data_IF_534333242042
#
_entry.id   IF_534333242042
#
_cell.length_a   1.000
_cell.length_b   1.000
_cell.length_c   1.000
_cell.angle_alpha   90.00
_cell.angle_beta   90.00
_cell.angle_gamma   90.00
#
_symmetry.space_group_name_H-M   'P 1'
#
loop_
_entity.id
_entity.type
_entity.pdbx_description
1 polymer ?
#
# COMPACT_ATOMS: atom_id res chain seq x y z
N UNK A 1 2.36 21.41 -12.53
CA UNK A 1 2.63 21.46 -11.30
C UNK A 1 2.79 19.91 -11.17
N UNK A 2 1.81 18.94 -11.66
CA UNK A 2 2.06 17.34 -11.69
C UNK A 2 2.70 16.78 -12.91
N UNK A 3 2.60 17.80 -13.92
CA UNK A 3 3.61 17.52 -15.05
C UNK A 3 5.03 17.18 -14.49
N UNK A 4 5.62 17.80 -13.20
CA UNK A 4 6.50 18.19 -13.24
C UNK A 4 7.27 16.67 -11.94
N UNK A 5 6.36 16.03 -11.68
CA UNK A 5 6.77 15.19 -10.34
C UNK A 5 6.69 13.73 -11.68
N UNK A 6 8.00 13.07 -11.64
CA UNK A 6 8.04 11.52 -12.42
C UNK A 6 7.51 10.48 -12.08
N UNK A 7 6.79 10.09 -11.07
CA UNK A 7 6.35 9.26 -10.94
C UNK A 7 4.79 9.43 -9.75
N UNK A 8 4.12 8.79 -9.02
CA UNK A 8 2.91 8.65 -7.93
C UNK A 8 3.27 7.64 -7.97
N UNK A 9 3.49 7.56 -6.24
CA UNK A 9 2.98 6.22 -5.58
C UNK A 9 2.41 6.38 -4.77
N UNK A 10 0.69 6.05 -4.79
CA UNK A 10 0.42 6.00 -3.41
C UNK A 10 -0.28 4.83 -2.62
N UNK A 11 -0.31 4.95 -1.50
CA UNK A 11 -0.97 4.01 -0.22
C UNK A 11 -2.63 4.36 -0.32
N UNK A 12 -3.74 3.07 -1.02
CA UNK A 12 -5.13 3.53 -0.83
C UNK A 12 -5.62 3.04 -1.79
N UNK A 13 -6.85 2.84 -1.53
CA UNK A 13 -7.98 2.38 -2.23
C UNK A 13 -8.07 1.23 -1.68
N UNK A 14 -9.43 0.38 -2.35
CA UNK A 14 -9.83 -1.14 -2.09
C UNK A 14 -10.17 -1.52 -2.93
N UNK A 15 -9.75 -2.23 -3.98
CA UNK A 15 -10.39 -2.52 -5.67
C UNK A 15 -10.95 -4.40 -5.35
N UNK A 16 -12.22 -4.26 -5.33
CA UNK A 16 -13.24 -5.82 -4.82
C UNK A 16 -12.83 -6.35 -3.58
N UNK A 17 -12.13 -5.94 -2.38
CA UNK A 17 -11.86 -6.39 -1.14
C UNK A 17 -12.14 -5.28 -0.54
N UNK A 18 -12.56 -5.81 0.83
CA UNK A 18 -12.94 -5.61 2.04
C UNK A 18 -12.18 -4.07 1.91
N UNK A 19 -13.32 -2.52 2.60
CA UNK A 19 -12.30 -1.50 2.62
C UNK A 19 -11.79 -1.72 4.78
N UNK A 20 -11.40 -0.75 5.26
CA UNK A 20 -10.85 -0.61 6.50
C UNK A 20 -11.40 0.44 7.36
N UNK A 21 -11.88 1.30 6.88
CA UNK A 21 -12.49 2.65 7.25
C UNK A 21 -14.27 2.47 7.15
N UNK A 22 -14.53 2.14 6.02
CA UNK A 22 -15.98 1.21 5.50
C UNK A 22 -16.32 0.01 5.22
N UNK A 23 -16.80 -0.85 4.85
CA UNK A 23 -17.12 -1.74 4.42
C UNK A 23 -16.66 -1.98 2.63
N UNK A 24 -16.28 -1.02 2.14
CA UNK A 24 -16.13 -0.61 0.95
C UNK A 24 -14.86 0.52 0.32
N UNK A 25 -14.68 1.23 1.15
CA UNK A 25 -13.35 1.99 1.40
C UNK A 25 -12.16 2.14 2.45
N UNK A 26 -10.90 2.60 1.64
CA UNK A 26 -9.99 2.75 2.08
C UNK A 26 -9.73 3.57 3.11
N UNK A 27 -8.89 3.61 3.83
CA UNK A 27 -9.07 5.50 4.91
C UNK A 27 -8.29 6.38 4.29
N UNK A 28 -7.28 6.33 3.38
CA UNK A 28 -6.82 7.46 2.55
C UNK A 28 -8.10 7.87 1.31
N UNK A 29 -8.32 7.26 0.45
CA UNK A 29 -9.30 7.64 -0.19
C UNK A 29 -10.47 7.87 0.22
N UNK A 30 -10.96 7.53 1.37
CA UNK A 30 -12.25 8.40 2.13
C UNK A 30 -12.12 9.61 2.65
N UNK A 31 -10.54 9.91 3.31
CA UNK A 31 -10.51 10.77 4.05
C UNK A 31 -10.50 12.23 2.85
N UNK A 32 -10.20 11.83 1.28
CA UNK A 32 -10.35 13.10 0.56
C UNK A 32 -10.31 12.30 -0.93
N UNK A 33 -11.98 12.01 -1.28
CA UNK A 33 -11.96 11.65 -2.58
C UNK A 33 -11.75 12.07 -3.72
N UNK A 34 -12.08 13.77 -3.57
CA UNK A 34 -12.04 14.54 -4.93
C UNK A 34 -10.51 15.06 -5.11
N UNK A 35 -9.23 14.77 -3.98
CA UNK A 35 -7.86 14.81 -3.95
C UNK A 35 -7.57 13.92 -5.00
N UNK A 36 -8.64 12.74 -4.57
CA UNK A 36 -7.54 11.00 -5.30
C UNK A 36 -8.64 11.59 -6.56
N UNK A 37 -9.16 11.92 -7.03
CA UNK A 37 -9.61 12.22 -8.41
C UNK A 37 -8.91 13.15 -9.32
N UNK A 38 -8.54 14.20 -8.79
CA UNK A 38 -7.53 15.15 -9.15
C UNK A 38 -6.57 14.67 -9.73
N UNK A 39 -5.68 13.86 -8.65
CA UNK A 39 -4.67 13.40 -8.74
C UNK A 39 -4.78 11.83 -10.22
N UNK A 40 -5.46 11.62 -10.23
CA UNK A 40 -6.09 10.43 -11.27
C UNK A 40 -6.10 10.75 -12.23
N UNK A 41 -6.69 12.28 -12.30
CA UNK A 41 -7.12 12.77 -13.59
C UNK A 41 -5.83 13.59 -13.83
N UNK A 42 -5.12 13.91 -13.21
CA UNK A 42 -4.07 15.09 -14.12
C UNK A 42 -2.70 14.62 -13.95
N UNK A 43 -2.45 13.78 -12.87
CA UNK A 43 -0.95 13.11 -12.62
C UNK A 43 -0.86 11.99 -13.95
N UNK A 44 0.85 11.74 -14.35
CA UNK A 44 0.94 10.88 -15.64
C UNK A 44 1.89 9.56 -14.55
N UNK A 45 1.69 8.37 -15.05
CA UNK A 45 2.84 7.46 -13.94
C UNK A 45 2.07 7.06 -12.71
N UNK A 46 0.61 7.17 -12.78
CA UNK A 46 0.50 6.61 -10.85
C UNK A 46 0.11 5.22 -10.55
N UNK A 47 1.09 4.89 -9.55
CA UNK A 47 0.99 3.43 -9.37
C UNK A 47 0.22 3.34 -7.88
N UNK A 48 -0.92 2.78 -7.80
CA UNK A 48 -1.74 2.99 -5.90
C UNK A 48 -1.46 1.38 -5.57
N UNK A 49 -0.68 1.37 -4.52
CA UNK A 49 -0.78 0.06 -3.70
C UNK A 49 -1.68 -0.12 -2.41
N UNK A 50 -3.07 -0.64 -3.15
CA UNK A 50 -4.37 -0.89 -2.25
C UNK A 50 -4.19 -1.67 -1.34
N UNK A 51 -5.29 -1.74 0.06
CA UNK A 51 -5.35 -2.92 0.67
C UNK A 51 -4.94 -4.63 -0.15
N UNK A 52 -5.56 -4.99 -1.34
CA UNK A 52 -5.52 -5.76 -1.72
C UNK A 52 -3.92 -6.62 -1.82
N UNK A 53 -3.00 -5.93 -1.61
CA UNK A 53 -1.53 -5.90 -1.67
C UNK A 53 -0.94 -5.64 -0.21
N UNK A 54 -1.23 -4.74 0.23
CA UNK A 54 -1.04 -4.01 1.69
C UNK A 54 -1.54 -4.87 3.06
N UNK A 55 -3.01 -5.42 3.07
CA UNK A 55 -3.35 -6.37 3.84
C UNK A 55 -2.43 -7.58 3.83
N UNK A 56 -1.51 -7.87 3.00
CA UNK A 56 -0.70 -8.78 2.71
C UNK A 56 0.59 -9.22 3.57
N UNK A 57 1.11 -7.66 3.65
CA UNK A 57 2.32 -7.08 4.30
C UNK A 57 2.05 -7.53 5.54
N UNK A 58 2.09 -8.69 6.36
CA UNK A 58 2.13 -8.33 8.07
C UNK A 58 3.66 -8.86 8.62
N UNK A 59 3.55 -7.74 9.60
CA UNK A 59 5.01 -8.09 10.05
C UNK A 59 4.17 -8.84 11.30
N UNK A 60 5.16 -9.79 12.07
CA UNK A 60 4.62 -10.58 13.38
C UNK A 60 5.85 -10.29 14.40
N UNK A 61 5.04 -10.71 15.33
CA UNK A 61 5.88 -10.51 16.91
C UNK A 61 7.11 -10.99 16.90
N UNK A 62 7.08 -11.98 16.12
CA UNK A 62 8.91 -12.65 16.16
C UNK A 62 9.54 -12.25 15.19
N UNK A 63 9.08 -11.19 14.23
CA UNK A 63 9.74 -10.63 13.36
C UNK A 63 10.37 -9.14 14.19
N UNK A 64 9.31 -8.46 14.41
CA UNK A 64 10.00 -7.26 15.41
C UNK A 64 10.55 -7.88 16.84
N UNK A 65 10.61 -8.92 17.43
CA UNK A 65 11.56 -9.40 18.25
C UNK A 65 12.90 -9.30 17.77
N UNK A 66 12.84 -10.11 16.62
CA UNK A 66 14.09 -10.55 15.72
C UNK A 66 14.53 -9.24 15.40
N UNK A 67 13.72 -8.40 14.75
CA UNK A 67 14.17 -6.62 14.31
C UNK A 67 14.82 -5.98 15.90
N UNK A 68 14.18 -6.02 16.83
CA UNK A 68 14.97 -5.24 18.19
C UNK A 68 16.12 -6.21 18.61
N UNK A 69 16.20 -7.43 18.56
CA UNK A 69 17.59 -8.34 18.41
C UNK A 69 18.70 -7.63 17.78
N UNK A 70 18.57 -7.78 16.73
CA UNK A 70 19.58 -7.43 15.57
C UNK A 70 19.74 -5.94 15.10
N UNK A 71 18.49 -5.09 15.22
CA UNK A 71 18.18 -4.07 14.77
C UNK A 71 18.87 -2.90 15.57
N UNK A 72 18.89 -1.51 14.78
CA UNK A 72 19.44 -0.32 15.82
C UNK A 72 18.24 0.79 16.15
N UNK A 73 17.07 0.56 15.72
CA UNK A 73 16.19 1.26 15.87
C UNK A 73 15.47 0.93 16.97
N UNK A 74 15.69 1.47 18.31
CA UNK A 74 15.02 1.24 19.75
C UNK A 74 13.61 1.58 19.60
N UNK A 75 13.37 2.32 18.62
CA UNK A 75 11.90 3.11 18.58
C UNK A 75 10.86 1.86 17.96
N UNK A 76 11.60 1.35 16.92
CA UNK A 76 11.20 0.14 15.84
C UNK A 76 10.06 -0.63 17.31
N UNK A 77 10.33 -1.55 17.60
CA UNK A 77 9.68 -3.07 18.94
C UNK A 77 8.32 -1.78 19.57
N UNK A 78 8.59 -0.53 19.99
CA UNK A 78 7.86 -0.04 21.20
C UNK A 78 6.56 0.33 20.04
N UNK A 79 6.95 0.86 18.87
CA UNK A 79 5.84 1.53 18.03
C UNK A 79 5.44 0.01 17.53
N UNK A 80 5.79 -0.86 17.20
CA UNK A 80 4.99 -1.89 16.47
C UNK A 80 4.16 -2.88 17.53
N UNK A 81 4.78 -3.06 18.89
CA UNK A 81 3.71 -3.34 19.72
C UNK A 81 2.98 -2.94 19.55
N UNK A 82 2.63 -1.53 20.15
CA UNK A 82 1.18 -0.42 19.84
C UNK A 82 0.60 -0.88 19.04
N UNK A 83 1.37 -0.69 17.29
CA UNK A 83 0.64 -1.23 16.39
C UNK A 83 0.25 -2.53 16.40
N UNK A 84 1.09 -3.88 16.63
CA UNK A 84 -0.10 -4.86 16.38
C UNK A 84 -1.20 -4.94 17.30
N UNK A 85 -1.29 -4.21 18.59
CA UNK A 85 -2.55 -4.26 19.94
C UNK A 85 -3.43 -3.93 19.14
N UNK A 86 -3.23 -2.63 18.08
CA UNK A 86 -4.28 -1.81 17.32
C UNK A 86 -5.22 -2.76 16.75
N UNK A 87 -4.19 -3.44 15.97
CA UNK A 87 -5.01 -4.61 14.89
C UNK A 87 -5.64 -5.72 15.71
N UNK A 88 -4.79 -6.17 16.77
CA UNK A 88 -5.86 -7.34 17.02
C UNK A 88 -6.86 -7.15 18.00
N UNK A 89 -6.84 -5.59 18.06
CA UNK A 89 -8.10 -5.65 18.52
C UNK A 89 -9.54 -5.37 18.32
N UNK A 90 -9.38 -5.11 16.79
CA UNK A 90 -10.23 -5.10 15.57
C UNK A 90 -10.09 -6.62 14.68
N UNK A 91 -9.32 -6.71 14.12
CA UNK A 91 -9.41 -8.46 14.36
C UNK A 91 -8.64 -9.36 15.11
N UNK A 92 -8.48 -10.05 15.90
CA UNK A 92 -8.27 -11.11 17.18
C UNK A 92 -7.00 -12.53 16.33
N UNK A 93 -7.81 -12.80 14.88
CA UNK A 93 -7.27 -13.49 14.00
C UNK A 93 -6.02 -13.11 13.20
N UNK A 94 -5.73 -11.83 13.22
CA UNK A 94 -4.40 -11.53 12.53
C UNK A 94 -2.61 -12.13 13.43
N UNK A 95 -2.63 -12.44 12.59
CA UNK A 95 -1.02 -13.02 12.80
C UNK A 95 0.29 -12.12 13.45
N UNK A 96 -0.26 -10.82 13.13
CA UNK A 96 0.33 -9.41 12.97
C UNK A 96 0.28 -8.25 12.44
N UNK A 97 0.91 -7.29 12.60
CA UNK A 97 0.14 -5.83 11.60
C UNK A 97 0.65 -5.88 10.13
N UNK A 98 -0.78 -5.51 9.66
CA UNK A 98 -0.30 -4.67 8.33
C UNK A 98 0.56 -3.68 7.81
N UNK A 99 1.92 -3.48 7.09
CA UNK A 99 2.55 -2.25 7.34
C UNK A 99 2.39 -1.46 5.95
N UNK A 100 1.38 -1.08 5.60
CA UNK A 100 0.60 -0.43 4.67
C UNK A 100 1.62 0.53 4.10
N UNK A 101 2.12 1.46 4.56
CA UNK A 101 2.95 2.29 3.77
C UNK A 101 4.66 2.44 4.27
N UNK A 102 5.18 1.60 4.29
CA UNK A 102 6.23 0.62 4.13
C UNK A 102 6.16 0.13 3.20
N UNK A 103 5.11 -1.30 2.64
CA UNK A 103 4.84 -1.73 1.62
C UNK A 103 5.26 -0.83 0.62
N UNK A 104 4.46 0.21 0.54
CA UNK A 104 4.47 1.56 -0.84
C UNK A 104 5.53 1.95 -1.14
N UNK A 105 6.07 2.12 -0.05
CA UNK A 105 7.78 2.62 0.13
C UNK A 105 8.75 1.85 -0.86
N UNK A 106 8.74 0.67 -0.28
CA UNK A 106 9.58 -0.70 -0.65
C UNK A 106 9.23 -0.86 -1.91
N UNK A 107 7.90 -0.85 -2.40
CA UNK A 107 7.45 -0.80 -3.77
C UNK A 107 8.12 0.04 -4.70
N UNK A 108 8.65 1.11 -4.25
CA UNK A 108 9.28 2.16 -5.03
C UNK A 108 10.54 1.57 -5.83
N UNK A 109 11.45 0.54 -4.75
CA UNK A 109 12.64 0.19 -4.74
C UNK A 109 12.54 -1.07 -5.71
N UNK A 110 11.26 -2.37 -4.90
CA UNK A 110 11.34 -3.45 -4.98
C UNK A 110 9.83 -3.61 -5.62
N UNK A 111 9.67 -3.19 -6.94
CA UNK A 111 8.42 -3.21 -7.60
C UNK A 111 7.94 -4.24 -8.25
N UNK A 112 9.39 -5.95 -8.32
CA UNK A 112 8.98 -7.22 -8.52
C UNK A 112 8.52 -7.87 -7.67
N UNK A 113 8.30 -7.56 -6.54
CA UNK A 113 7.44 -8.48 -5.42
C UNK A 113 6.05 -8.22 -5.70
N UNK A 114 5.29 -7.47 -6.76
CA UNK A 114 4.04 -6.78 -6.70
C UNK A 114 3.53 -7.47 -7.90
N UNK A 115 2.23 -7.72 -7.91
CA UNK A 115 2.07 -7.97 -9.17
C UNK A 115 0.45 -6.49 -9.75
N UNK A 116 1.38 -6.37 -10.16
CA UNK A 116 0.40 -5.15 -11.29
C UNK A 116 -0.28 -5.51 -12.14
N UNK A 117 -1.38 -4.89 -12.69
CA UNK A 117 -2.49 -4.32 -13.76
C UNK A 117 -2.99 -3.21 -13.98
N UNK A 118 -3.18 -2.87 -15.30
CA UNK A 118 -3.40 -1.52 -15.58
C UNK A 118 -5.09 -1.22 -16.14
N UNK A 119 -5.67 -0.73 -14.61
CA UNK A 119 -6.94 -0.30 -15.29
C UNK A 119 -7.23 1.65 -15.28
N UNK A 120 -8.66 1.70 -16.00
CA UNK A 120 -9.58 3.05 -15.58
C UNK A 120 -9.67 2.70 -14.27
N UNK A 121 -9.75 4.05 -13.02
CA UNK A 121 -10.49 3.95 -12.03
C UNK A 121 -11.49 5.22 -11.88
N UNK A 122 -12.50 4.98 -11.23
CA UNK A 122 -13.57 5.47 -10.72
C UNK A 122 -13.33 5.67 -9.10
N UNK A 123 -13.72 6.97 -8.15
CA UNK A 123 -13.72 7.44 -7.35
C UNK A 123 -15.11 7.71 -6.78
N UNK A 124 -15.94 7.02 -5.85
CA UNK A 124 -16.53 7.46 -5.30
C UNK A 124 -16.80 9.29 -4.42
N UNK A 125 -16.89 9.92 -4.69
CA UNK A 125 -16.61 11.62 -4.50
C UNK A 125 -18.33 12.00 -4.03
N UNK A 126 -18.88 11.42 -2.78
CA UNK A 126 -19.91 11.68 -2.15
C UNK A 126 -19.29 12.22 -0.64
N UNK A 127 -19.96 13.64 -0.71
CA UNK A 127 -19.68 13.85 0.52
C UNK A 127 -19.34 13.18 1.84
N UNK A 128 -20.63 12.17 2.02
CA UNK A 128 -20.75 11.06 2.95
C UNK A 128 -21.65 10.35 2.56
N UNK A 129 -21.62 9.41 3.62
CA UNK A 129 -22.28 7.40 3.08
C UNK A 129 -21.70 7.08 2.71
N UNK A 130 -22.02 5.29 2.23
CA UNK A 130 -21.27 4.26 2.01
C UNK A 130 -20.28 4.28 1.22
N UNK A 131 -20.46 5.23 -0.17
CA UNK A 131 -19.66 4.63 -1.58
C UNK A 131 -18.77 6.31 -1.27
N UNK A 132 -18.33 7.08 -0.04
CA UNK A 132 -17.37 7.82 -0.45
C UNK A 132 -16.33 7.09 -0.08
N UNK A 133 -15.53 7.65 -0.78
CA UNK A 133 -14.01 6.90 -1.22
C UNK A 133 -13.75 5.32 -1.60
N UNK A 134 -14.87 5.21 -2.20
CA UNK A 134 -15.12 3.88 -2.79
C UNK A 134 -14.14 3.57 -4.06
N UNK A 135 -13.19 2.76 -4.20
CA UNK A 135 -12.36 2.89 -5.32
C UNK A 135 -12.80 1.26 -6.45
N UNK A 136 -12.70 2.13 -7.52
CA UNK A 136 -13.64 1.02 -8.35
C UNK A 136 -12.53 0.88 -9.64
N UNK A 137 -11.80 -0.81 -10.07
CA UNK A 137 -11.21 -0.71 -11.21
C UNK A 137 -11.91 -0.88 -12.57
N UNK A 138 -12.35 -0.42 -13.35
CA UNK A 138 -12.90 -1.02 -14.72
C UNK A 138 -12.27 -1.86 -15.48
N UNK A 139 -12.71 -3.23 -14.82
CA UNK A 139 -11.97 -4.93 -15.22
C UNK A 139 -12.40 -5.05 -16.72
N UNK A 140 -13.37 -4.56 -17.26
CA UNK A 140 -13.96 -4.76 -18.23
C UNK A 140 -13.34 -5.14 -19.73
N UNK A 141 -13.26 -6.28 -20.65
CA UNK A 141 -12.43 -6.49 -21.91
C UNK A 141 -12.44 -4.93 -22.30
N UNK A 142 -11.20 -4.53 -22.65
CA UNK A 142 -10.73 -3.83 -23.53
C UNK A 142 -11.04 -3.35 -24.30
N UNK A 143 -11.92 -3.96 -25.33
CA UNK A 143 -13.27 -3.72 -26.30
C UNK A 143 -14.33 -2.66 -25.62
N UNK A 144 -14.68 -3.01 -24.55
CA UNK A 144 -15.95 -2.13 -24.06
C UNK A 144 -15.19 -0.75 -23.17
N UNK A 145 -13.69 -0.59 -22.94
CA UNK A 145 -13.28 0.48 -22.44
C UNK A 145 -13.24 1.61 -23.76
N UNK A 146 -14.34 2.67 -23.16
CA UNK A 146 -14.14 3.77 -24.80
C UNK A 146 -12.54 4.14 -24.60
N UNK A 147 -11.67 4.30 -26.27
CA UNK A 147 -10.60 4.79 -26.23
C UNK A 147 -10.30 6.26 -25.60
N UNK A 148 -8.99 6.02 -25.35
CA UNK A 148 -8.60 7.75 -24.54
C UNK A 148 -8.74 7.59 -23.16
N UNK A 149 -9.46 7.02 -22.34
CA UNK A 149 -9.21 6.18 -21.25
C UNK A 149 -8.35 6.25 -20.32
N UNK A 150 -7.55 6.86 -19.19
CA UNK A 150 -6.40 7.36 -18.47
C UNK A 150 -6.73 6.01 -17.63
N UNK A 151 -5.78 5.22 -17.96
CA UNK A 151 -5.25 3.64 -16.93
C UNK A 151 -3.99 4.05 -15.88
N UNK A 152 -4.08 3.36 -14.79
CA UNK A 152 -3.35 3.68 -13.78
C UNK A 152 -2.81 1.97 -13.35
N UNK A 153 -1.68 2.01 -12.99
CA UNK A 153 -1.22 0.59 -12.34
C UNK A 153 -1.12 0.24 -10.86
N UNK A 154 -2.10 -0.99 -10.99
CA UNK A 154 -2.72 -0.82 -9.70
C UNK A 154 -1.83 -2.13 -9.04
N UNK A 155 -1.87 -2.28 -7.60
CA UNK A 155 -0.99 -3.66 -6.93
C UNK A 155 -1.94 -4.59 -6.48
N UNK A 156 -1.97 -6.15 -7.12
CA UNK A 156 -3.51 -6.32 -6.72
C UNK A 156 -2.82 -7.68 -5.78
N UNK A 157 -1.90 -7.93 -6.13
CA UNK A 157 -0.84 -9.43 -4.99
C UNK A 157 0.45 -9.09 -4.45
N UNK A 158 0.72 -9.57 -3.85
CA UNK A 158 1.96 -9.58 -2.76
C UNK A 158 2.64 -11.19 -2.73
N UNK A 159 3.89 -11.36 -3.26
CA UNK A 159 4.81 -12.00 -3.37
C UNK A 159 5.55 -11.90 -1.62
N UNK A 160 4.92 -12.13 -0.54
CA UNK A 160 5.10 -12.28 0.95
C UNK A 160 6.31 -12.85 1.51
N UNK A 161 7.42 -13.61 0.77
CA UNK A 161 8.65 -14.34 0.91
C UNK A 161 9.30 -13.03 0.30
N UNK A 162 9.34 -12.62 -0.92
CA UNK A 162 10.17 -11.48 -1.42
C UNK A 162 9.85 -10.20 -0.53
N UNK A 163 8.95 -9.73 -0.03
CA UNK A 163 8.98 -8.59 1.31
C UNK A 163 8.77 -9.42 2.34
N UNK A 164 9.04 -10.52 3.04
CA UNK A 164 9.61 -10.51 3.96
C UNK A 164 11.00 -10.46 3.65
N UNK A 165 12.00 -10.99 2.99
CA UNK A 165 13.63 -10.97 3.17
C UNK A 165 13.98 -9.13 2.89
N UNK A 166 13.24 -8.58 1.92
CA UNK A 166 13.42 -7.08 1.58
C UNK A 166 13.85 -6.24 2.79
N UNK A 167 12.10 -6.28 3.78
CA UNK A 167 12.67 -5.92 5.06
C UNK A 167 13.13 -6.06 5.94
N UNK A 168 12.94 -7.65 6.36
CA UNK A 168 14.53 -7.85 7.13
C UNK A 168 15.82 -7.57 6.96
N UNK A 169 16.31 -7.34 5.73
CA UNK A 169 17.19 -7.08 5.28
C UNK A 169 17.34 -5.36 5.63
N UNK A 170 16.75 -4.40 5.73
CA UNK A 170 16.66 -3.59 5.37
C UNK A 170 16.97 -2.92 6.92
N UNK A 171 16.30 -3.92 7.47
CA UNK A 171 15.96 -3.29 9.21
C UNK A 171 16.88 -3.99 10.11
N UNK A 172 17.57 -5.30 9.80
CA UNK A 172 18.98 -5.91 10.42
C UNK A 172 20.65 -5.68 10.14
N UNK A 173 20.32 -5.06 8.77
CA UNK A 173 21.60 -4.53 8.44
C UNK A 173 22.64 -3.35 8.86
N UNK A 174 23.75 -4.07 9.59
CA UNK A 174 24.40 -2.87 9.44
C UNK A 174 24.79 -1.55 8.82
N UNK A 175 24.67 -0.40 9.19
CA UNK A 175 24.84 0.42 8.41
C UNK A 175 26.68 1.11 7.74
N UNK A 176 27.41 0.67 8.76
CA UNK A 176 28.45 0.01 8.77
C UNK A 176 29.36 -0.56 7.41
N UNK A 177 28.43 -1.49 7.12
CA UNK A 177 28.53 -2.51 5.83
C UNK A 177 28.04 -1.48 4.92
N UNK A 178 27.68 -0.76 4.42
CA UNK A 178 27.01 -0.77 2.98
C UNK A 178 28.39 0.67 2.74
N UNK A 179 28.69 1.47 3.50
CA UNK A 179 29.96 2.26 3.08
C UNK A 179 30.97 1.68 2.96
N UNK A 180 31.44 0.36 2.42
CA UNK A 180 32.58 -0.01 2.33
C UNK A 180 32.73 -0.97 0.60
N UNK A 181 31.68 -0.14 -0.11
CA UNK A 181 31.52 -0.89 -1.32
C UNK A 181 31.04 0.96 -2.40
N UNK A 182 31.60 1.93 -2.04
CA UNK A 182 31.76 2.83 -2.79
C UNK A 182 33.40 2.96 -3.04
#
# INVERSE_FOLDING_TARGET
>A
LMGNVKEFYLMGGAFGVPGNVTPVAEANFHADPIAVKIVLSYADNVTIIPLNATQKAIVTPEMIDYIDHFGKAKIFKPLMDFYTEFYQERDPTLPGSPVHDVLTLIAVIHPEMLTFQYYPIEIGQQLEGLTRGLSIADTRPSAEIANGIKTHRIAFDLDYVQFFHHFLSVMTVDQADVSRHD
#
